data_IF_168339792911
#
_entry.id   IF_168339792911
#
_cell.length_a   1.000
_cell.length_b   1.000
_cell.length_c   1.000
_cell.angle_alpha   90.00
_cell.angle_beta   90.00
_cell.angle_gamma   90.00
#
_symmetry.space_group_name_H-M   'P 1'
#
loop_
_entity.id
_entity.type
_entity.pdbx_description
1 polymer ?
#
# COMPACT_ATOMS: atom_id res chain seq x y z
N UNK A 1 -11.93 -31.56 -10.83
CA UNK A 1 -10.52 -31.51 -11.48
C UNK A 1 -10.09 -31.49 -12.70
N UNK A 2 -9.68 -30.58 -13.89
CA UNK A 2 -9.84 -30.74 -14.62
C UNK A 2 -8.63 -31.56 -14.91
N UNK A 3 -8.47 -32.06 -16.51
CA UNK A 3 -7.36 -33.71 -16.93
C UNK A 3 -6.11 -33.17 -16.93
N UNK A 4 -5.71 -32.59 -16.35
CA UNK A 4 -4.16 -31.97 -16.12
C UNK A 4 -3.59 -31.81 -14.89
N UNK A 5 -5.03 -32.34 -13.55
CA UNK A 5 -4.69 -32.00 -12.11
C UNK A 5 -5.03 -30.26 -11.47
N UNK A 6 -5.55 -29.69 -13.03
CA UNK A 6 -6.04 -28.30 -12.37
C UNK A 6 -7.14 -27.87 -11.74
N UNK A 7 -7.48 -27.14 -10.86
CA UNK A 7 -8.75 -26.96 -10.21
C UNK A 7 -9.37 -25.71 -10.79
N UNK A 8 -10.35 -26.30 -11.42
CA UNK A 8 -11.39 -24.81 -12.03
C UNK A 8 -12.58 -25.11 -11.71
N UNK A 9 -12.91 -23.63 -11.02
CA UNK A 9 -13.90 -23.10 -10.47
C UNK A 9 -14.62 -22.05 -10.78
N UNK A 10 -15.81 -22.21 -11.64
CA UNK A 10 -16.62 -21.58 -12.11
C UNK A 10 -17.54 -20.15 -11.91
N UNK A 11 -17.72 -20.62 -10.79
CA UNK A 11 -19.09 -19.70 -9.90
C UNK A 11 -19.38 -19.87 -8.64
N UNK A 12 -19.22 -18.83 -7.57
CA UNK A 12 -18.88 -18.53 -6.86
C UNK A 12 -17.78 -18.71 -6.40
N UNK A 13 -17.40 -18.28 -4.68
CA UNK A 13 -15.94 -17.85 -4.23
C UNK A 13 -14.94 -19.40 -3.89
N UNK A 14 -13.86 -19.63 -3.99
CA UNK A 14 -12.85 -20.36 -3.68
C UNK A 14 -12.51 -19.94 -2.21
N UNK A 15 -12.78 -21.03 -1.45
CA UNK A 15 -12.31 -21.25 0.18
C UNK A 15 -11.18 -22.07 0.66
N UNK A 16 -10.27 -21.71 0.76
CA UNK A 16 -9.36 -22.88 1.71
C UNK A 16 -9.38 -22.30 3.39
N UNK A 17 -9.74 -23.65 4.23
CA UNK A 17 -9.39 -23.49 5.38
C UNK A 17 -10.31 -22.03 5.91
N UNK A 18 -11.19 -21.80 5.56
CA UNK A 18 -11.94 -20.79 6.07
C UNK A 18 -12.02 -19.63 5.53
N UNK A 19 -10.39 -18.84 6.51
CA UNK A 19 -9.35 -17.83 6.38
C UNK A 19 -8.54 -17.72 5.72
N UNK A 20 -7.78 -19.00 5.31
CA UNK A 20 -6.59 -18.83 5.20
C UNK A 20 -6.35 -18.52 3.51
N UNK A 21 -7.00 -18.39 2.48
CA UNK A 21 -6.83 -18.38 1.12
C UNK A 21 -8.77 -17.96 0.81
N UNK A 22 -9.35 -16.76 0.53
CA UNK A 22 -10.20 -16.84 -0.56
C UNK A 22 -10.23 -16.05 -1.31
N UNK A 23 -10.66 -16.26 -2.22
CA UNK A 23 -11.53 -15.69 -3.72
C UNK A 23 -12.50 -15.43 -3.92
N UNK A 24 -12.93 -14.14 -3.88
CA UNK A 24 -14.40 -13.54 -3.99
C UNK A 24 -14.69 -13.53 -5.71
N UNK A 25 -15.70 -14.11 -5.83
CA UNK A 25 -16.38 -14.11 -7.19
C UNK A 25 -16.84 -12.67 -7.57
N UNK A 26 -17.22 -11.75 -6.87
CA UNK A 26 -18.45 -10.62 -6.87
C UNK A 26 -17.35 -9.67 -7.06
N UNK A 27 -16.35 -9.64 -5.92
CA UNK A 27 -14.99 -8.21 -6.34
C UNK A 27 -13.90 -8.85 -7.27
N UNK A 28 -13.66 -10.14 -7.49
CA UNK A 28 -12.25 -10.68 -8.26
C UNK A 28 -11.35 -10.32 -7.26
N UNK A 29 -11.69 -10.15 -6.55
CA UNK A 29 -10.22 -9.90 -5.47
C UNK A 29 -9.98 -11.26 -4.68
N UNK A 30 -8.58 -11.37 -3.95
CA UNK A 30 -7.88 -12.43 -3.04
C UNK A 30 -7.88 -11.94 -1.64
N UNK A 31 -7.96 -12.36 -0.92
CA UNK A 31 -8.01 -12.61 0.73
C UNK A 31 -6.96 -13.19 1.22
N UNK A 32 -5.68 -13.17 1.76
CA UNK A 32 -5.11 -14.10 2.59
C UNK A 32 -5.07 -14.06 3.89
N UNK A 33 -5.84 -14.58 5.16
CA UNK A 33 -6.13 -14.26 6.46
C UNK A 33 -7.14 -13.59 6.32
N UNK A 34 -8.56 -13.11 5.34
CA UNK A 34 -9.38 -12.90 5.34
C UNK A 34 -10.72 -12.90 4.17
N UNK A 35 -11.70 -12.90 4.41
CA UNK A 35 -12.96 -13.50 3.92
C UNK A 35 -14.00 -12.26 3.28
N UNK A 36 -12.98 -10.63 3.35
CA UNK A 36 -13.84 -9.47 3.00
C UNK A 36 -12.35 -8.65 2.30
N UNK A 37 -11.93 -9.63 1.36
CA UNK A 37 -10.58 -8.36 0.80
C UNK A 37 -11.16 -7.03 0.03
N UNK A 38 -10.74 -5.96 0.74
CA UNK A 38 -11.10 -4.46 0.33
C UNK A 38 -10.35 -4.22 -1.00
N UNK A 39 -9.20 -5.38 -1.13
CA UNK A 39 -8.04 -4.91 -2.01
C UNK A 39 -7.68 -6.09 -3.40
N UNK A 40 -7.30 -5.89 -4.58
CA UNK A 40 -6.83 -6.80 -5.27
C UNK A 40 -6.06 -7.89 -4.48
N UNK A 41 -5.11 -8.06 -3.89
CA UNK A 41 -4.77 -8.79 -2.69
C UNK A 41 -4.69 -8.38 -1.67
N UNK A 42 -5.42 -8.95 -0.50
CA UNK A 42 -5.53 -8.32 0.99
C UNK A 42 -4.82 -9.18 1.56
N UNK A 43 -4.11 -8.97 2.58
CA UNK A 43 -3.50 -10.07 3.08
C UNK A 43 -3.97 -9.24 4.79
N UNK A 44 -4.17 -9.83 6.02
CA UNK A 44 -3.98 -9.76 7.08
C UNK A 44 -2.82 -10.57 7.76
N UNK A 45 -1.72 -9.72 7.80
CA UNK A 45 -0.47 -10.33 8.36
C UNK A 45 0.52 -9.48 7.43
N UNK A 46 1.50 -10.03 7.90
CA UNK A 46 3.10 -9.44 7.06
C UNK A 46 3.21 -10.39 5.83
N UNK A 47 3.57 -9.47 4.71
CA UNK A 47 4.27 -10.06 3.39
C UNK A 47 5.67 -10.00 3.22
N UNK A 48 6.11 -11.45 3.18
CA UNK A 48 7.47 -11.58 2.94
C UNK A 48 7.96 -12.06 1.41
N UNK A 49 8.89 -11.56 0.85
CA UNK A 49 9.19 -11.78 -0.89
C UNK A 49 10.71 -11.96 -0.29
N UNK A 50 11.39 -12.97 -1.11
CA UNK A 50 12.84 -13.29 -1.19
C UNK A 50 13.15 -12.47 -2.53
N UNK A 51 12.89 -11.94 -3.01
CA UNK A 51 13.30 -10.97 -4.41
C UNK A 51 12.57 -9.97 -4.63
N UNK A 52 12.48 -9.05 -5.27
CA UNK A 52 11.73 -7.68 -5.71
C UNK A 52 10.11 -7.77 -5.55
N UNK A 53 9.79 -6.39 -4.76
CA UNK A 53 8.47 -6.23 -4.98
C UNK A 53 8.29 -4.90 -6.21
N UNK A 54 7.88 -5.39 -7.52
CA UNK A 54 7.92 -4.53 -8.59
C UNK A 54 6.56 -3.60 -8.50
N UNK A 55 6.74 -2.52 -8.75
CA UNK A 55 5.71 -2.04 -9.09
C UNK A 55 5.36 -0.86 -10.41
N UNK A 56 4.61 -1.10 -11.07
CA UNK A 56 4.38 -0.61 -12.81
C UNK A 56 4.41 0.82 -12.69
N UNK A 57 5.50 1.77 -13.48
CA UNK A 57 6.01 3.12 -13.09
C UNK A 57 6.28 3.62 -14.45
N UNK A 58 6.28 3.14 -15.52
CA UNK A 58 6.18 3.67 -17.06
C UNK A 58 5.57 4.85 -17.05
N UNK A 59 6.22 6.00 -17.63
CA UNK A 59 5.98 7.41 -17.94
C UNK A 59 4.87 7.14 -18.83
N UNK A 60 5.06 6.09 -20.08
CA UNK A 60 3.51 5.95 -21.15
C UNK A 60 2.47 5.92 -20.67
N UNK A 61 2.02 5.50 -18.99
CA UNK A 61 0.68 4.83 -18.65
C UNK A 61 0.55 6.02 -17.01
N UNK A 62 1.26 7.57 -17.26
CA UNK A 62 0.77 8.54 -16.11
C UNK A 62 0.67 9.73 -17.08
N UNK A 63 -0.23 10.54 -17.04
CA UNK A 63 -0.89 11.73 -17.34
C UNK A 63 -0.28 12.74 -16.38
N UNK A 64 -0.43 13.85 -16.52
CA UNK A 64 -0.38 15.50 -15.51
C UNK A 64 0.51 14.88 -14.72
N UNK A 65 2.12 14.70 -15.05
CA UNK A 65 3.24 14.55 -14.56
C UNK A 65 3.62 16.11 -13.95
N UNK A 66 3.31 16.43 -12.64
CA UNK A 66 3.74 17.26 -11.85
C UNK A 66 5.23 17.44 -11.12
N UNK A 67 6.24 17.31 -11.03
CA UNK A 67 7.11 17.84 -9.82
C UNK A 67 6.67 18.23 -8.23
N UNK A 68 6.66 17.37 -6.96
CA UNK A 68 6.57 17.64 -5.67
C UNK A 68 6.87 19.00 -5.50
N UNK A 69 6.28 19.81 -5.45
CA UNK A 69 6.80 21.34 -4.65
C UNK A 69 6.52 21.24 -2.85
N UNK A 70 7.85 22.37 -2.79
CA UNK A 70 7.50 22.59 -1.07
C UNK A 70 7.87 21.40 -0.53
N UNK A 71 8.40 20.71 -0.88
CA UNK A 71 8.71 19.21 -0.38
C UNK A 71 9.67 19.60 1.00
N UNK A 72 10.13 20.35 1.36
CA UNK A 72 10.95 20.56 3.06
C UNK A 72 9.57 20.93 3.64
N UNK A 73 9.17 21.84 3.36
CA UNK A 73 7.66 22.38 4.45
C UNK A 73 6.64 21.12 4.43
N UNK A 74 6.88 20.24 3.42
CA UNK A 74 5.93 18.99 3.61
C UNK A 74 6.54 17.86 4.75
N UNK A 75 7.87 17.46 4.83
CA UNK A 75 8.67 17.32 5.17
C UNK A 75 8.59 17.43 7.11
N UNK A 76 8.47 18.49 7.18
CA UNK A 76 8.81 19.10 8.87
C UNK A 76 7.18 19.25 9.16
N UNK A 77 6.10 18.60 8.17
CA UNK A 77 4.93 18.56 8.96
C UNK A 77 4.62 16.88 9.23
N UNK A 78 5.58 15.77 9.22
CA UNK A 78 5.25 14.59 9.11
C UNK A 78 6.59 13.96 10.26
N UNK A 79 5.88 13.39 10.50
CA UNK A 79 6.80 12.41 11.90
C UNK A 79 7.04 10.92 11.54
N UNK A 80 8.40 10.73 12.38
CA UNK A 80 8.33 9.19 12.14
C UNK A 80 8.50 8.66 13.32
N UNK A 81 7.86 7.81 13.93
CA UNK A 81 7.31 7.28 14.90
C UNK A 81 7.55 5.50 15.27
N UNK A 82 7.72 5.47 16.51
CA UNK A 82 7.84 3.77 16.60
C UNK A 82 6.86 3.52 17.61
N UNK A 83 6.00 2.71 17.25
CA UNK A 83 4.69 1.92 17.81
C UNK A 83 4.16 0.59 18.24
N UNK A 84 3.43 0.43 19.07
CA UNK A 84 2.80 -0.62 19.29
C UNK A 84 1.46 -1.15 18.66
N UNK A 85 1.16 -2.20 17.70
CA UNK A 85 -0.08 -3.00 17.07
C UNK A 85 -0.27 -3.97 17.38
N UNK A 86 -1.45 -4.73 17.61
CA UNK A 86 -0.96 -5.70 18.04
C UNK A 86 -0.23 -6.46 18.55
N UNK A 87 0.39 -6.00 19.96
CA UNK A 87 1.48 -6.33 20.44
C UNK A 87 2.77 -6.70 20.01
N UNK A 88 2.53 -6.21 18.82
CA UNK A 88 4.09 -6.03 18.20
C UNK A 88 4.96 -4.61 18.49
N UNK A 89 5.80 -4.02 18.00
CA UNK A 89 6.52 -3.11 17.73
C UNK A 89 6.58 -2.76 16.82
N UNK A 90 6.36 -1.47 15.98
CA UNK A 90 6.82 -1.41 14.29
C UNK A 90 7.08 0.33 14.54
N UNK A 91 7.71 0.34 12.97
CA UNK A 91 8.07 1.83 12.98
C UNK A 91 7.41 1.97 11.98
N UNK A 92 6.95 3.60 11.95
CA UNK A 92 6.69 3.67 10.26
C UNK A 92 5.80 5.62 10.33
N UNK A 93 5.24 6.43 9.71
CA UNK A 93 4.02 7.37 9.56
C UNK A 93 2.96 7.23 10.09
N UNK A 94 1.93 8.45 10.65
CA UNK A 94 0.44 8.63 10.74
C UNK A 94 -0.29 8.59 9.09
N UNK A 95 -0.89 7.78 8.94
CA UNK A 95 -1.74 8.02 7.83
C UNK A 95 -2.59 9.49 7.58
N UNK A 96 -3.18 9.81 8.84
CA UNK A 96 -3.92 10.87 8.93
C UNK A 96 -3.44 12.60 9.36
N UNK A 97 -1.16 12.32 9.56
CA UNK A 97 -0.67 13.26 9.59
C UNK A 97 -0.19 13.44 7.60
N UNK A 98 -0.20 12.18 7.04
CA UNK A 98 0.30 11.98 6.03
C UNK A 98 -0.95 12.60 4.43
N UNK A 99 -1.93 12.47 5.22
CA UNK A 99 -3.52 12.47 4.11
C UNK A 99 -3.27 13.88 4.00
N UNK A 100 -3.36 15.12 4.52
CA UNK A 100 -3.18 16.50 4.38
C UNK A 100 -1.87 17.12 3.82
N UNK A 101 -1.04 16.39 3.48
CA UNK A 101 0.25 16.53 2.99
C UNK A 101 0.82 16.33 2.00
N UNK A 102 0.64 14.69 1.88
CA UNK A 102 0.60 14.14 0.43
C UNK A 102 -0.78 13.36 0.46
N UNK A 103 -1.72 13.51 0.08
CA UNK A 103 -2.98 12.76 -0.32
C UNK A 103 -2.81 11.03 -1.27
N UNK A 104 -2.11 11.89 -2.07
CA UNK A 104 -1.51 10.24 -3.31
C UNK A 104 -1.29 9.55 -2.34
N UNK A 105 -0.52 9.33 -1.58
CA UNK A 105 -0.06 8.61 -0.47
C UNK A 105 -0.89 7.32 0.77
N UNK A 106 -1.78 7.90 0.46
CA UNK A 106 -2.66 7.46 1.37
C UNK A 106 -4.01 6.89 1.06
N UNK A 107 -4.46 5.64 1.39
CA UNK A 107 -5.89 4.97 0.60
C UNK A 107 -6.67 5.00 2.07
N UNK A 108 -8.01 4.87 2.12
CA UNK A 108 -9.04 4.21 3.28
C UNK A 108 -9.50 5.30 3.32
N UNK A 109 -10.44 5.70 4.90
CA UNK A 109 -11.59 6.57 5.31
C UNK A 109 -12.01 6.40 6.89
N UNK A 110 -12.42 7.15 7.41
CA UNK A 110 -12.77 7.44 8.76
C UNK A 110 -13.81 5.90 9.13
N UNK A 111 -14.01 5.60 8.07
CA UNK A 111 -15.17 4.05 8.11
C UNK A 111 -14.25 2.91 7.65
N UNK A 112 -13.32 3.12 6.45
CA UNK A 112 -12.20 2.09 6.14
C UNK A 112 -11.29 1.67 7.03
N UNK A 113 -10.19 2.16 8.05
CA UNK A 113 -9.45 3.09 8.15
C UNK A 113 -8.50 3.27 7.44
N UNK A 114 -7.67 4.21 7.77
CA UNK A 114 -6.60 4.98 6.65
C UNK A 114 -5.24 3.58 6.67
N UNK A 115 -4.57 3.87 5.77
CA UNK A 115 -3.95 3.37 5.01
C UNK A 115 -2.60 4.28 4.35
N UNK A 116 -1.17 3.98 4.56
CA UNK A 116 -0.23 4.71 3.97
C UNK A 116 0.46 3.20 2.54
N UNK A 117 0.44 3.82 1.40
CA UNK A 117 1.25 3.39 0.54
C UNK A 117 2.81 4.14 0.63
N UNK A 118 3.53 3.28 1.42
CA UNK A 118 4.98 4.36 1.89
C UNK A 118 5.78 4.19 0.51
N UNK A 119 5.79 3.33 -0.13
CA UNK A 119 6.47 3.62 -1.80
C UNK A 119 6.21 4.86 -2.35
N UNK A 120 5.08 4.92 -2.15
CA UNK A 120 4.51 6.25 -2.63
C UNK A 120 5.14 7.55 -1.89
N UNK A 121 5.52 7.87 -0.94
CA UNK A 121 6.16 8.59 -0.27
C UNK A 121 7.53 8.77 -1.02
N UNK A 122 8.14 8.29 -1.47
CA UNK A 122 9.79 8.19 -2.12
C UNK A 122 9.87 9.51 -2.76
N UNK A 123 9.11 10.06 -3.66
CA UNK A 123 9.21 11.09 -5.01
C UNK A 123 9.56 12.34 -3.60
N UNK A 124 8.62 12.72 -2.69
CA UNK A 124 8.57 13.63 -1.43
C UNK A 124 9.85 13.35 -1.01
N UNK A 125 10.29 12.29 -0.85
CA UNK A 125 11.95 12.58 -0.07
C UNK A 125 12.92 12.94 -1.18
N UNK A 126 12.87 12.50 -2.46
CA UNK A 126 13.85 13.03 -3.15
C UNK A 126 13.75 14.44 -3.89
N UNK A 127 12.53 15.02 -4.19
CA UNK A 127 12.55 16.36 -3.92
C UNK A 127 13.18 17.26 -2.54
N UNK A 128 12.39 16.98 -1.44
CA UNK A 128 12.81 17.36 -0.25
C UNK A 128 14.44 17.04 0.12
N UNK A 129 14.97 16.14 -0.38
CA UNK A 129 16.32 16.11 -0.64
C UNK A 129 17.01 17.38 -1.59
N UNK A 130 16.46 17.22 -2.43
CA UNK A 130 17.07 18.05 -3.35
C UNK A 130 16.71 19.71 -2.72
N UNK A 131 15.42 20.35 -2.71
CA UNK A 131 14.97 21.49 -2.09
C UNK A 131 16.92 21.81 -0.78
N UNK A 132 16.97 20.87 -0.26
CA UNK A 132 17.68 20.81 1.18
C UNK A 132 19.19 21.08 0.58
N UNK A 133 19.76 20.57 -0.32
CA UNK A 133 20.75 20.70 -0.98
C UNK A 133 21.14 22.20 -1.63
N UNK A 134 19.88 22.43 -2.44
CA UNK A 134 19.93 23.50 -2.58
C UNK A 134 19.90 25.12 -1.68
N UNK A 135 19.77 24.77 -0.23
CA UNK A 135 19.47 25.58 1.01
C UNK A 135 21.15 25.44 1.25
N UNK A 136 21.83 24.42 1.60
CA UNK A 136 23.12 24.23 2.13
C UNK A 136 24.14 24.75 0.51
N UNK A 137 23.70 24.80 -0.50
CA UNK A 137 24.64 25.14 -1.60
C UNK A 137 25.16 26.14 -1.85
#
# INVERSE_FOLDING_TARGET
IGGNGDLSYTSGNVTVDTTTLHVDSQTSNVGIGTTNPGYKLDVNGDIYATGNITAYSDKRAKSDIQKIENALDKIDQLNGYTFTMNDKRYTGVIAQEVLPVLPEAVTGSEETNYAVAYGNMMGLIIEAIKELKEKIG
#
